data_IF_486494973868
#
_entry.id   IF_486494973868
#
_cell.length_a   1.000
_cell.length_b   1.000
_cell.length_c   1.000
_cell.angle_alpha   90.00
_cell.angle_beta   90.00
_cell.angle_gamma   90.00
#
_symmetry.space_group_name_H-M   'P 1'
#
loop_
_entity.id
_entity.type
_entity.pdbx_description
1 polymer ?
#
# COMPACT_ATOMS: atom_id res chain seq x y z
N UNK A 1 41.65 32.11 13.98
CA UNK A 1 41.09 31.29 12.86
C UNK A 1 39.93 30.93 13.30
N UNK A 2 38.48 30.81 12.91
CA UNK A 2 36.97 30.84 13.06
C UNK A 2 36.21 29.20 12.79
N UNK A 3 36.10 28.52 13.60
CA UNK A 3 35.50 27.51 13.60
C UNK A 3 33.72 27.17 13.90
N UNK A 4 32.96 27.35 12.60
CA UNK A 4 31.46 27.35 12.88
C UNK A 4 30.46 26.39 13.45
N UNK A 5 30.13 26.38 14.20
CA UNK A 5 28.76 25.72 14.89
C UNK A 5 27.88 25.24 13.82
N UNK A 6 27.61 24.13 13.60
CA UNK A 6 26.88 23.68 12.49
C UNK A 6 25.68 22.97 13.35
N UNK A 7 24.25 23.94 13.63
CA UNK A 7 22.96 23.24 14.42
C UNK A 7 22.15 22.82 12.99
N UNK A 8 22.07 21.30 13.29
CA UNK A 8 21.08 20.59 12.34
C UNK A 8 19.39 20.71 12.82
N UNK A 9 18.86 22.06 12.65
CA UNK A 9 16.89 21.75 12.61
C UNK A 9 16.30 20.67 12.29
N UNK A 10 15.53 20.29 13.60
CA UNK A 10 14.65 19.18 13.35
C UNK A 10 13.21 19.37 12.69
N UNK A 11 12.78 18.83 11.65
CA UNK A 11 11.80 19.30 11.04
C UNK A 11 10.38 17.78 12.33
N UNK A 12 9.38 18.76 12.10
CA UNK A 12 8.46 17.76 12.88
C UNK A 12 7.52 17.04 11.47
N UNK A 13 7.52 16.14 11.91
CA UNK A 13 6.77 15.17 10.59
C UNK A 13 5.02 15.70 11.34
N UNK A 14 4.54 16.23 9.78
CA UNK A 14 3.35 16.46 9.54
C UNK A 14 2.15 15.15 10.37
N UNK A 15 1.21 15.49 10.81
CA UNK A 15 -0.15 15.21 10.97
C UNK A 15 -0.37 14.13 9.72
N UNK A 16 -0.73 13.11 9.88
CA UNK A 16 -1.47 12.31 9.15
C UNK A 16 -3.20 11.90 9.53
N UNK A 17 -4.22 13.34 9.37
CA UNK A 17 -5.40 13.12 9.57
C UNK A 17 -6.10 11.75 9.20
N UNK A 18 -6.81 11.31 9.71
CA UNK A 18 -7.60 9.67 9.31
C UNK A 18 -8.03 8.94 10.64
N UNK A 19 -8.85 9.61 11.30
CA UNK A 19 -9.80 8.95 12.15
C UNK A 19 -10.14 7.32 12.91
N UNK A 20 -8.99 6.50 12.90
CA UNK A 20 -8.61 5.34 13.76
C UNK A 20 -8.17 5.95 15.08
N UNK A 21 -9.36 5.92 15.98
CA UNK A 21 -9.13 6.07 17.60
C UNK A 21 -7.77 4.96 17.98
N UNK A 22 -6.92 5.63 17.88
CA UNK A 22 -5.54 4.78 18.42
C UNK A 22 -5.72 4.74 20.27
N UNK A 23 -5.69 3.36 20.49
CA UNK A 23 -5.98 2.97 22.23
C UNK A 23 -4.98 4.07 22.54
N UNK A 24 -5.42 4.72 24.01
CA UNK A 24 -4.86 5.94 24.66
C UNK A 24 -3.88 5.10 24.97
N UNK A 25 -2.71 4.95 24.58
CA UNK A 25 -1.35 4.19 25.28
C UNK A 25 -0.32 5.25 25.71
N UNK A 26 -1.31 5.62 27.24
CA UNK A 26 -0.93 6.09 27.92
C UNK A 26 0.79 5.78 27.64
N UNK A 27 1.28 6.37 27.67
CA UNK A 27 2.65 6.30 27.43
C UNK A 27 3.19 6.75 28.86
N UNK A 28 3.38 5.39 29.85
CA UNK A 28 4.07 5.20 30.94
C UNK A 28 5.65 5.04 30.58
N UNK A 29 6.54 6.63 31.04
CA UNK A 29 7.73 6.26 30.83
C UNK A 29 8.45 5.36 30.85
N UNK A 30 8.65 4.31 30.66
CA UNK A 30 9.61 2.84 30.98
C UNK A 30 11.09 4.40 31.37
N UNK A 31 11.33 3.60 32.82
CA UNK A 31 12.67 4.20 32.97
C UNK A 31 13.57 4.06 31.94
N UNK A 32 14.65 4.83 31.60
CA UNK A 32 15.40 5.00 30.50
C UNK A 32 16.33 3.94 31.01
N UNK A 33 16.13 2.67 30.99
CA UNK A 33 17.19 1.92 30.99
C UNK A 33 18.23 2.15 29.63
N UNK A 34 19.08 2.85 29.75
CA UNK A 34 20.08 3.16 28.82
C UNK A 34 19.81 2.57 27.66
N UNK A 35 19.48 2.87 26.58
CA UNK A 35 19.26 2.24 25.32
C UNK A 35 21.06 1.30 24.85
N UNK A 36 21.15 -0.19 25.50
CA UNK A 36 22.30 -0.64 25.12
C UNK A 36 22.17 -0.62 23.76
N UNK A 37 23.51 -0.45 22.74
CA UNK A 37 23.31 -0.61 21.57
C UNK A 37 22.97 -1.89 21.27
N UNK A 38 22.44 -2.48 20.52
CA UNK A 38 21.61 -3.83 20.40
C UNK A 38 23.16 -4.55 19.89
N UNK A 39 23.34 -6.06 20.65
CA UNK A 39 24.47 -6.88 20.68
C UNK A 39 24.09 -7.95 19.34
N UNK A 40 25.64 -7.91 18.45
CA UNK A 40 25.95 -8.52 17.32
C UNK A 40 24.22 -10.02 17.18
N UNK A 41 24.28 -10.76 18.13
CA UNK A 41 23.12 -11.83 17.95
C UNK A 41 21.85 -10.96 17.97
N UNK A 42 21.66 -10.01 19.30
CA UNK A 42 20.52 -9.20 19.34
C UNK A 42 20.19 -8.47 17.59
N UNK A 43 20.70 -8.16 16.92
CA UNK A 43 20.62 -7.92 15.52
C UNK A 43 20.57 -9.05 14.73
N UNK A 44 20.88 -10.00 14.63
CA UNK A 44 20.93 -10.93 13.90
C UNK A 44 19.09 -11.30 14.01
N UNK A 45 18.71 -11.68 15.29
CA UNK A 45 17.72 -12.05 15.80
C UNK A 45 16.34 -11.61 15.03
N UNK A 46 16.50 -10.15 15.37
CA UNK A 46 15.80 -9.05 15.31
C UNK A 46 15.67 -8.89 13.32
N UNK A 47 16.90 -8.96 12.76
CA UNK A 47 16.70 -9.23 11.75
C UNK A 47 16.06 -10.27 10.98
N UNK A 48 16.16 -11.35 11.17
CA UNK A 48 15.40 -12.44 11.17
C UNK A 48 13.87 -12.04 11.42
N UNK A 49 13.31 -11.74 12.66
CA UNK A 49 12.41 -11.72 12.90
C UNK A 49 11.18 -10.21 11.85
N UNK A 50 11.89 -9.50 11.44
CA UNK A 50 11.71 -7.87 11.01
C UNK A 50 11.63 -8.88 9.55
N UNK A 51 12.26 -9.24 8.94
CA UNK A 51 12.28 -9.89 7.42
C UNK A 51 11.22 -11.18 7.44
N UNK A 52 11.11 -12.03 8.26
CA UNK A 52 9.92 -12.77 8.52
C UNK A 52 8.49 -12.04 8.24
N UNK A 53 7.98 -11.16 9.30
CA UNK A 53 7.28 -10.18 9.74
C UNK A 53 6.62 -9.54 8.36
N UNK A 54 7.67 -8.90 7.93
CA UNK A 54 7.52 -8.32 6.21
C UNK A 54 7.01 -8.98 5.09
N UNK A 55 7.42 -10.53 4.78
CA UNK A 55 7.30 -11.90 3.93
C UNK A 55 6.17 -11.94 4.62
N UNK A 56 5.53 -11.59 5.62
CA UNK A 56 3.95 -12.32 6.04
C UNK A 56 3.02 -11.35 5.63
N UNK A 57 3.07 -9.73 5.77
CA UNK A 57 2.46 -9.04 5.28
C UNK A 57 2.09 -8.88 3.94
N UNK A 58 3.27 -9.49 3.31
CA UNK A 58 3.73 -9.39 1.64
C UNK A 58 2.92 -10.28 1.09
N UNK A 59 2.41 -11.45 2.01
CA UNK A 59 1.78 -12.70 1.32
C UNK A 59 0.58 -12.30 1.81
N UNK A 60 -0.20 -11.87 2.95
CA UNK A 60 -1.84 -10.94 2.92
C UNK A 60 -1.62 -10.10 2.38
N UNK A 61 -1.02 -9.25 1.39
CA UNK A 61 -1.82 -8.46 0.28
C UNK A 61 -1.62 -8.82 -1.13
N UNK A 62 -0.70 -10.80 -1.31
CA UNK A 62 -1.09 -10.97 -2.21
C UNK A 62 -2.71 -12.11 -2.16
N UNK A 63 -2.33 -12.38 -1.10
CA UNK A 63 -3.79 -13.42 -0.82
C UNK A 63 -5.46 -12.49 -0.77
N UNK A 64 -5.35 -11.19 -1.03
CA UNK A 64 -6.14 -10.25 -0.93
C UNK A 64 -6.42 -10.05 -2.45
N UNK A 65 -5.32 -10.07 -2.80
CA UNK A 65 -4.85 -9.33 -4.57
C UNK A 65 -5.67 -10.48 -5.27
N UNK A 66 -5.56 -11.91 -4.98
CA UNK A 66 -6.16 -13.37 -5.69
C UNK A 66 -7.63 -13.14 -5.00
N UNK A 67 -8.42 -12.83 -3.93
CA UNK A 67 -9.86 -12.35 -3.38
C UNK A 67 -10.07 -11.59 -4.63
N UNK A 68 -10.04 -10.29 -4.69
CA UNK A 68 -10.58 -9.14 -5.35
C UNK A 68 -10.77 -9.52 -7.20
N UNK A 69 -9.72 -10.46 -7.28
CA UNK A 69 -9.42 -9.95 -8.85
C UNK A 69 -10.58 -11.67 -9.68
N UNK A 70 -11.47 -11.38 -10.31
CA UNK A 70 -12.27 -12.79 -10.71
C UNK A 70 -11.31 -14.18 -11.33
N UNK A 71 -10.50 -13.67 -11.57
CA UNK A 71 -9.91 -14.45 -12.74
C UNK A 71 -8.39 -15.11 -12.23
N UNK A 72 -8.21 -14.85 -11.06
CA UNK A 72 -7.22 -15.33 -9.90
C UNK A 72 -7.46 -16.47 -9.30
N UNK A 73 -6.63 -17.27 -9.30
CA UNK A 73 -7.43 -18.85 -8.43
C UNK A 73 -6.38 -18.82 -7.06
N UNK A 74 -7.19 -19.39 -5.97
CA UNK A 74 -6.40 -19.55 -4.75
C UNK A 74 -4.65 -19.90 -5.07
N UNK A 75 -4.89 -21.27 -5.93
CA UNK A 75 -3.81 -22.00 -6.43
C UNK A 75 -2.37 -21.10 -7.19
N UNK A 76 -2.96 -19.79 -7.02
CA UNK A 76 -1.78 -19.06 -8.00
C UNK A 76 -1.51 -17.49 -7.03
N UNK A 77 -1.70 -17.95 -6.03
CA UNK A 77 -1.46 -16.78 -4.32
C UNK A 77 -0.04 -17.00 -4.40
N UNK A 78 0.72 -17.58 -4.99
CA UNK A 78 2.60 -17.85 -5.10
C UNK A 78 2.84 -17.26 -6.50
N UNK A 79 2.54 -16.82 -7.54
CA UNK A 79 3.76 -16.30 -8.42
C UNK A 79 2.90 -14.94 -8.94
N UNK A 80 3.89 -13.62 -8.22
CA UNK A 80 4.12 -13.16 -8.26
C UNK A 80 3.82 -12.30 -9.97
N UNK A 81 4.27 -12.72 -10.98
CA UNK A 81 3.86 -12.01 -12.30
C UNK A 81 2.29 -12.29 -12.62
N UNK A 82 1.84 -13.51 -12.16
CA UNK A 82 0.96 -14.25 -13.13
C UNK A 82 -0.15 -13.07 -11.91
N UNK A 83 0.03 -12.89 -10.82
CA UNK A 83 -1.32 -12.09 -9.62
C UNK A 83 -0.77 -10.58 -10.26
N UNK A 84 0.33 -9.96 -11.29
CA UNK A 84 0.20 -8.76 -11.37
C UNK A 84 -0.47 -8.59 -12.73
N UNK A 85 -0.07 -9.48 -13.79
CA UNK A 85 -0.52 -9.21 -15.16
C UNK A 85 -1.96 -9.72 -15.24
N UNK A 86 -2.74 -10.29 -14.43
CA UNK A 86 -4.46 -10.79 -14.07
C UNK A 86 -4.59 -9.50 -13.57
N UNK A 87 -4.43 -9.06 -12.52
CA UNK A 87 -4.82 -7.32 -12.16
C UNK A 87 -4.64 -6.18 -12.84
N UNK A 88 -3.74 -6.13 -13.84
CA UNK A 88 -3.18 -5.39 -14.51
C UNK A 88 -4.68 -5.34 -15.85
N UNK A 89 -4.84 -7.09 -16.13
CA UNK A 89 -6.18 -7.20 -17.12
C UNK A 89 -7.17 -6.51 -16.59
N UNK A 90 -7.36 -7.15 -15.04
CA UNK A 90 -8.94 -6.56 -14.73
C UNK A 90 -9.50 -5.22 -14.57
N UNK A 91 -7.99 -4.49 -13.73
CA UNK A 91 -8.03 -3.10 -14.25
C UNK A 91 -8.33 -2.43 -15.25
N UNK A 92 -7.82 -3.08 -16.62
CA UNK A 92 -8.16 -2.10 -18.14
C UNK A 92 -9.80 -2.79 -17.89
N UNK A 93 -9.89 -4.03 -17.84
CA UNK A 93 -11.15 -4.29 -18.05
C UNK A 93 -12.67 -3.54 -17.28
N UNK A 94 -12.25 -3.35 -16.36
CA UNK A 94 -13.16 -1.92 -15.24
C UNK A 94 -13.70 -0.91 -15.79
N UNK A 95 -11.83 -0.03 -16.27
CA UNK A 95 -12.29 0.90 -16.95
C UNK A 95 -12.59 0.90 -18.06
N UNK A 96 -12.37 -0.60 -19.12
CA UNK A 96 -13.49 -0.40 -20.44
C UNK A 96 -15.13 -0.45 -20.23
N UNK A 97 -15.28 -1.33 -19.18
CA UNK A 97 -16.52 -1.63 -18.84
C UNK A 97 -17.67 -0.16 -18.17
N UNK A 98 -16.63 0.70 -17.39
CA UNK A 98 -17.47 2.00 -16.86
C UNK A 98 -17.47 2.59 -17.74
N UNK A 99 -16.83 2.99 -18.94
CA UNK A 99 -16.79 4.02 -20.31
C UNK A 99 -18.06 3.50 -20.42
N UNK A 100 -18.11 1.81 -21.51
CA UNK A 100 -19.42 1.13 -21.77
C UNK A 100 -20.46 1.91 -20.93
N UNK A 101 -20.84 1.46 -19.75
CA UNK A 101 -22.15 1.21 -18.80
C UNK A 101 -22.11 3.26 -19.02
N UNK A 102 -21.33 4.45 -19.03
CA UNK A 102 -21.34 5.17 -19.19
C UNK A 102 -21.73 5.64 -20.18
N UNK A 103 -21.29 5.39 -21.60
CA UNK A 103 -22.09 5.68 -22.84
C UNK A 103 -23.54 5.14 -22.86
N UNK A 104 -23.85 4.52 -22.33
CA UNK A 104 -25.32 3.30 -22.15
C UNK A 104 -26.32 3.82 -21.42
N UNK A 105 -25.87 4.90 -20.58
CA UNK A 105 -26.11 5.65 -19.68
C UNK A 105 -26.88 7.13 -20.08
N UNK A 106 -25.55 7.39 -21.01
CA UNK A 106 -25.53 8.76 -21.99
C UNK A 106 -26.96 8.83 -23.14
N UNK A 107 -27.07 7.15 -23.83
CA UNK A 107 -28.23 6.91 -24.63
C UNK A 107 -29.83 6.94 -23.47
N UNK A 108 -29.45 6.79 -22.75
CA UNK A 108 -31.22 6.76 -21.39
C UNK A 108 -31.47 7.62 -20.94
N UNK A 109 -30.82 8.92 -21.68
CA UNK A 109 -30.69 10.09 -21.72
C UNK A 109 -30.82 9.94 -19.79
N UNK A 110 -29.61 9.22 -18.75
CA UNK A 110 -29.87 9.26 -17.05
C UNK A 110 -28.15 9.69 -17.18
N UNK A 111 -28.37 10.92 -15.51
CA UNK A 111 -27.24 11.28 -15.65
C UNK A 111 -26.41 10.23 -14.47
N UNK A 112 -25.36 10.51 -15.12
CA UNK A 112 -24.41 9.57 -14.19
C UNK A 112 -23.64 10.62 -13.47
N UNK A 113 -22.91 10.17 -11.72
CA UNK A 113 -22.15 10.56 -10.97
C UNK A 113 -20.72 11.09 -11.44
N UNK A 114 -19.85 12.20 -11.24
CA UNK A 114 -18.71 12.55 -12.12
C UNK A 114 -18.10 11.35 -11.08
N UNK A 115 -17.90 10.97 -9.66
CA UNK A 115 -16.91 10.25 -9.00
C UNK A 115 -16.96 8.73 -10.06
N UNK A 116 -17.64 8.74 -11.04
CA UNK A 116 -17.56 6.87 -12.00
C UNK A 116 -16.14 7.57 -13.14
N UNK A 117 -16.51 9.24 -13.58
CA UNK A 117 -15.74 9.00 -14.12
C UNK A 117 -13.81 8.98 -14.26
N UNK A 118 -13.37 7.90 -14.34
CA UNK A 118 -12.67 7.50 -14.27
C UNK A 118 -11.86 7.17 -14.99
N UNK A 119 -10.87 7.87 -15.56
CA UNK A 119 -9.66 7.85 -16.59
C UNK A 119 -8.24 6.89 -17.00
N UNK A 120 -8.61 5.70 -17.59
CA UNK A 120 -7.40 5.30 -17.60
C UNK A 120 -6.38 5.82 -17.69
N UNK A 121 -5.59 5.64 -16.67
CA UNK A 121 -3.76 5.71 -16.85
C UNK A 121 -3.33 5.21 -18.45
N UNK A 122 -2.30 6.19 -19.12
CA UNK A 122 -2.05 6.13 -20.35
C UNK A 122 -0.95 4.77 -20.25
N UNK A 123 -0.62 4.70 -19.30
CA UNK A 123 1.07 3.03 -18.58
C UNK A 123 -0.17 1.36 -19.13
N UNK A 124 -1.18 2.00 -18.68
CA UNK A 124 -2.53 0.90 -19.49
C UNK A 124 -2.36 0.47 -20.65
N UNK A 125 -2.64 1.83 -21.48
CA UNK A 125 -2.77 1.19 -22.95
C UNK A 125 -2.24 0.97 -24.03
N UNK A 126 -0.57 0.33 -23.57
CA UNK A 126 0.23 -0.25 -24.32
C UNK A 126 -0.29 -1.95 -24.37
N UNK A 127 0.32 -2.72 -25.60
CA UNK A 127 0.39 -4.19 -25.51
C UNK A 127 1.17 -4.29 -24.17
N UNK A 128 0.40 -5.30 -23.61
CA UNK A 128 1.50 -6.32 -22.30
C UNK A 128 1.80 -7.43 -23.48
#
# INVERSE_FOLDING_TARGET
MATGKVTKKRVAPAILDNGIAAPSLVFQARPNVSREKLTGTQKRENHVTSEQRRREILREYYDELVRLVPDLQESENRSEWQIYMKTRNYLCWLYKRNAQLRRQLKLTNVKYPEYLVWKCPNALNGPG
#
